data_IF_619809336943
#
_entry.id   IF_619809336943
#
_cell.length_a   1.000
_cell.length_b   1.000
_cell.length_c   1.000
_cell.angle_alpha   90.00
_cell.angle_beta   90.00
_cell.angle_gamma   90.00
#
_symmetry.space_group_name_H-M   'P 1'
#
loop_
_entity.id
_entity.type
_entity.pdbx_description
1 polymer ?
#
# COMPACT_ATOMS: atom_id res chain seq x y z
N UNK A 1 -11.52 -6.81 21.00
CA UNK A 1 -12.16 -5.56 21.60
C UNK A 1 -12.86 -6.61 23.28
N UNK A 2 -11.91 -6.17 24.07
CA UNK A 2 -12.67 -6.62 25.57
C UNK A 2 -13.49 -6.45 25.78
N UNK A 3 -14.01 -7.44 26.66
CA UNK A 3 -15.65 -7.61 26.28
C UNK A 3 -16.60 -6.35 27.59
N UNK A 4 -17.23 -5.61 26.50
CA UNK A 4 -18.48 -5.09 27.86
C UNK A 4 -18.76 -5.64 29.05
N UNK A 5 -18.24 -5.77 29.92
CA UNK A 5 -19.30 -5.98 31.48
C UNK A 5 -20.55 -6.01 31.61
N UNK A 6 -21.39 -6.93 31.43
CA UNK A 6 -22.90 -6.95 31.61
C UNK A 6 -23.34 -6.65 32.42
N UNK A 7 -24.78 -5.58 32.20
CA UNK A 7 -25.27 -4.89 32.87
C UNK A 7 -25.86 -5.73 34.02
N UNK A 8 -26.06 -6.83 34.39
CA UNK A 8 -26.25 -7.71 34.94
C UNK A 8 -25.06 -7.56 36.42
N UNK A 9 -23.94 -7.41 36.06
CA UNK A 9 -22.81 -8.10 36.31
C UNK A 9 -22.45 -6.43 37.87
N UNK A 10 -23.14 -5.20 36.65
CA UNK A 10 -22.66 -4.11 36.88
C UNK A 10 -23.95 -3.81 38.47
N UNK A 11 -25.08 -4.31 38.21
CA UNK A 11 -26.11 -4.47 39.13
C UNK A 11 -26.00 -5.18 40.39
N UNK A 12 -25.28 -6.28 40.44
CA UNK A 12 -24.74 -7.31 41.43
C UNK A 12 -23.55 -6.38 42.38
N UNK A 13 -22.96 -5.64 41.23
CA UNK A 13 -21.95 -4.82 42.33
C UNK A 13 -22.22 -3.75 43.41
N UNK A 14 -23.09 -3.06 42.37
CA UNK A 14 -24.10 -1.85 43.21
C UNK A 14 -25.15 -2.24 44.06
N UNK A 15 -25.67 -3.70 44.31
CA UNK A 15 -26.56 -3.68 45.50
C UNK A 15 -25.93 -4.65 46.75
N UNK A 16 -24.18 -4.75 46.29
CA UNK A 16 -23.33 -5.61 47.32
C UNK A 16 -22.67 -4.27 47.72
N UNK A 17 -22.72 -2.59 47.29
CA UNK A 17 -22.22 -1.66 47.88
C UNK A 17 -23.54 -1.18 48.22
N UNK A 18 -24.33 -0.71 48.46
CA UNK A 18 -25.88 -0.93 49.12
C UNK A 18 -25.93 -1.26 50.06
N UNK A 19 -25.78 -2.79 50.50
CA UNK A 19 -25.70 -3.53 51.25
C UNK A 19 -24.40 -3.09 51.97
N UNK A 20 -23.35 -3.39 52.20
CA UNK A 20 -22.13 -2.58 52.37
C UNK A 20 -22.30 -1.30 52.77
N UNK A 21 -22.73 -0.29 52.75
CA UNK A 21 -23.10 0.76 53.27
C UNK A 21 -24.49 1.25 53.66
N UNK A 22 -25.33 0.33 54.12
CA UNK A 22 -26.41 0.18 54.86
C UNK A 22 -26.19 0.00 56.31
N UNK A 23 -26.58 0.73 57.18
CA UNK A 23 -26.64 0.46 58.83
C UNK A 23 -25.46 0.88 59.06
N UNK A 24 -24.34 2.19 58.34
CA UNK A 24 -23.52 2.99 58.94
C UNK A 24 -24.07 3.96 59.36
N UNK A 25 -24.35 4.43 60.47
CA UNK A 25 -24.62 5.40 61.65
C UNK A 25 -23.69 6.86 60.88
N UNK A 26 -24.42 7.62 61.12
CA UNK A 26 -23.94 9.22 61.04
C UNK A 26 -22.62 9.04 59.20
N UNK A 27 -23.82 8.39 58.45
CA UNK A 27 -23.15 8.21 56.84
C UNK A 27 -23.01 9.94 56.33
N UNK A 28 -23.63 10.83 56.84
CA UNK A 28 -23.84 12.38 56.08
C UNK A 28 -23.12 12.89 57.38
N UNK A 29 -22.57 12.75 58.37
CA UNK A 29 -21.79 13.70 59.70
C UNK A 29 -20.53 13.32 59.92
N UNK A 30 -20.11 12.28 59.67
CA UNK A 30 -18.61 12.13 59.53
C UNK A 30 -17.38 11.79 58.22
N UNK A 31 -16.43 12.64 58.09
CA UNK A 31 -15.83 13.18 57.14
C UNK A 31 -15.59 11.35 56.44
N UNK A 32 -14.84 10.74 57.87
CA UNK A 32 -14.26 9.28 57.62
C UNK A 32 -14.83 8.44 57.42
N UNK A 33 -16.10 8.03 57.25
CA UNK A 33 -17.45 7.19 56.83
C UNK A 33 -17.90 8.05 55.43
N UNK A 34 -17.73 9.09 55.55
CA UNK A 34 -18.07 9.97 53.88
C UNK A 34 -17.01 8.76 52.96
N UNK A 35 -15.39 9.59 53.37
CA UNK A 35 -14.34 8.61 52.52
C UNK A 35 -14.08 7.19 52.36
N UNK A 36 -14.89 6.63 53.16
CA UNK A 36 -15.11 4.99 52.96
C UNK A 36 -16.32 4.57 52.11
N UNK A 37 -17.56 5.30 52.18
CA UNK A 37 -18.33 5.54 51.15
C UNK A 37 -18.07 5.49 49.83
N UNK A 38 -17.51 6.86 49.71
CA UNK A 38 -16.87 7.24 48.36
C UNK A 38 -15.74 6.40 47.84
N UNK A 39 -15.34 5.70 48.63
CA UNK A 39 -14.09 4.71 47.81
C UNK A 39 -14.76 3.42 47.75
N UNK A 40 -15.63 2.61 48.36
CA UNK A 40 -16.40 1.62 47.76
C UNK A 40 -17.24 1.55 46.50
N UNK A 41 -17.53 3.04 46.82
CA UNK A 41 -18.41 3.52 45.20
C UNK A 41 -17.48 3.76 44.07
N UNK A 42 -16.40 4.23 43.88
CA UNK A 42 -15.42 4.72 43.15
C UNK A 42 -14.77 2.60 42.54
N UNK A 43 -14.89 1.59 43.47
CA UNK A 43 -14.12 0.52 43.23
C UNK A 43 -15.81 -0.10 41.86
N UNK A 44 -16.62 0.51 41.90
CA UNK A 44 -17.74 -0.46 41.38
C UNK A 44 -17.76 0.57 39.92
N UNK A 45 -17.44 1.51 39.92
CA UNK A 45 -17.40 2.27 38.31
C UNK A 45 -15.91 1.89 37.75
N UNK A 46 -16.77 1.06 36.31
CA UNK A 46 -15.40 1.25 34.94
C UNK A 46 -14.78 2.43 35.06
N UNK A 47 -13.42 2.51 35.34
CA UNK A 47 -12.59 3.20 34.89
C UNK A 47 -12.64 3.50 33.12
N UNK A 48 -13.96 4.55 32.99
CA UNK A 48 -13.18 5.33 31.68
C UNK A 48 -11.96 6.05 31.39
N UNK A 49 -11.26 5.75 30.77
CA UNK A 49 -9.91 6.28 30.31
C UNK A 49 -9.96 7.78 30.13
N UNK A 50 -10.43 9.00 30.13
CA UNK A 50 -10.39 10.19 29.96
C UNK A 50 -9.96 10.54 28.50
N UNK A 51 -8.28 9.58 28.22
CA UNK A 51 -8.37 9.80 26.47
C UNK A 51 -9.50 9.05 25.66
N UNK A 52 -10.14 8.10 26.12
CA UNK A 52 -10.56 7.35 25.02
C UNK A 52 -12.42 7.76 24.70
N UNK A 53 -12.33 8.85 26.17
CA UNK A 53 -14.17 9.74 25.51
C UNK A 53 -13.55 10.77 24.54
N UNK A 54 -12.71 11.31 24.93
CA UNK A 54 -12.03 12.30 23.59
C UNK A 54 -12.24 12.10 22.11
N UNK A 55 -11.59 10.97 21.92
CA UNK A 55 -11.45 10.41 20.73
C UNK A 55 -12.72 9.68 20.31
N UNK A 56 -13.30 9.14 20.92
CA UNK A 56 -14.72 8.92 20.52
C UNK A 56 -15.86 10.41 20.53
N UNK A 57 -15.67 11.29 20.83
CA UNK A 57 -16.51 12.22 20.63
C UNK A 57 -15.51 13.49 19.21
N UNK A 58 -14.39 13.24 19.50
CA UNK A 58 -13.71 13.52 18.11
C UNK A 58 -14.00 13.12 16.83
N UNK A 59 -14.39 11.36 17.18
CA UNK A 59 -14.65 10.73 15.75
C UNK A 59 -16.30 10.86 15.06
N UNK A 60 -16.90 10.98 16.07
CA UNK A 60 -18.58 11.37 16.42
C UNK A 60 -18.72 12.95 15.80
N UNK A 61 -18.06 13.73 15.85
CA UNK A 61 -17.85 14.85 15.26
C UNK A 61 -17.52 15.25 13.79
N UNK A 62 -16.37 14.02 13.40
CA UNK A 62 -15.80 14.40 12.00
C UNK A 62 -16.55 13.16 11.37
N UNK A 63 -17.71 12.30 11.79
CA UNK A 63 -18.87 11.75 11.30
C UNK A 63 -20.06 12.49 10.86
N UNK A 64 -20.19 13.28 11.91
CA UNK A 64 -21.19 14.35 11.24
C UNK A 64 -20.60 15.34 10.45
N UNK A 65 -19.75 15.64 10.73
CA UNK A 65 -19.16 16.90 9.29
C UNK A 65 -19.22 16.65 8.16
N UNK A 66 -18.78 14.98 7.85
CA UNK A 66 -18.60 14.55 6.24
C UNK A 66 -20.03 13.99 6.22
N UNK A 67 -21.08 14.10 7.03
CA UNK A 67 -22.78 13.90 6.52
C UNK A 67 -23.23 14.91 6.19
N UNK A 68 -22.66 16.07 6.47
CA UNK A 68 -23.18 17.37 5.84
C UNK A 68 -22.32 18.11 4.30
N UNK A 69 -21.19 17.42 4.09
CA UNK A 69 -20.70 17.94 2.95
C UNK A 69 -20.62 17.11 1.43
N UNK A 70 -21.50 16.15 1.51
CA UNK A 70 -22.29 15.52 0.16
C UNK A 70 -23.30 16.13 -0.55
N UNK A 71 -23.35 16.69 -1.56
CA UNK A 71 -23.61 17.42 -2.49
C UNK A 71 -23.79 16.56 -3.59
N UNK A 72 -25.09 16.40 -4.40
CA UNK A 72 -25.89 15.72 -5.26
C UNK A 72 -24.96 16.54 -6.38
N UNK A 73 -24.70 16.17 -7.32
CA UNK A 73 -24.43 16.40 -9.13
C UNK A 73 -25.33 16.95 -9.71
N UNK A 74 -25.02 18.48 -10.64
CA UNK A 74 -26.78 18.95 -11.13
C UNK A 74 -26.45 18.11 -12.66
N UNK A 75 -27.64 17.62 -12.98
CA UNK A 75 -27.98 17.23 -13.84
C UNK A 75 -27.57 17.80 -15.39
N UNK A 76 -26.86 17.80 -16.42
CA UNK A 76 -26.40 18.38 -17.61
C UNK A 76 -27.64 18.22 -18.46
N UNK A 77 -27.79 19.21 -19.27
CA UNK A 77 -29.64 19.05 -20.01
C UNK A 77 -29.05 17.79 -21.25
N UNK A 78 -29.95 16.93 -20.99
CA UNK A 78 -30.05 15.72 -22.07
C UNK A 78 -29.75 14.33 -21.95
N UNK A 79 -28.95 14.30 -20.60
CA UNK A 79 -28.44 13.09 -20.33
C UNK A 79 -29.69 12.89 -18.93
N UNK A 80 -30.52 11.64 -19.27
CA UNK A 80 -31.15 10.87 -18.30
C UNK A 80 -30.90 11.09 -16.87
N UNK A 81 -31.15 11.79 -15.82
CA UNK A 81 -30.75 11.70 -14.15
C UNK A 81 -30.57 10.19 -13.84
N UNK A 82 -31.34 9.24 -14.47
CA UNK A 82 -30.68 7.85 -13.74
C UNK A 82 -29.98 7.18 -14.52
N UNK A 83 -29.22 7.50 -15.36
CA UNK A 83 -27.49 6.68 -16.17
C UNK A 83 -26.75 7.70 -14.98
N UNK A 84 -26.52 8.52 -14.09
CA UNK A 84 -26.13 9.27 -12.89
C UNK A 84 -25.94 8.38 -11.52
N UNK A 85 -24.37 8.06 -11.44
CA UNK A 85 -24.61 7.28 -9.77
C UNK A 85 -25.38 8.12 -8.84
N UNK A 86 -26.05 7.52 -7.97
CA UNK A 86 -26.49 8.64 -7.05
C UNK A 86 -25.25 8.86 -5.60
N UNK A 87 -24.60 9.77 -5.61
CA UNK A 87 -24.04 9.85 -4.69
C UNK A 87 -24.11 10.09 -3.00
N UNK A 88 -25.48 9.79 -2.80
CA UNK A 88 -25.80 9.67 -1.51
C UNK A 88 -26.03 8.24 -0.80
N UNK A 89 -26.32 7.22 -2.41
CA UNK A 89 -25.97 6.03 -2.42
C UNK A 89 -24.62 5.09 -2.11
N UNK A 90 -24.16 6.06 -3.03
CA UNK A 90 -22.68 5.41 -2.93
C UNK A 90 -21.98 5.33 -1.49
N UNK A 91 -22.53 6.23 -0.40
CA UNK A 91 -22.02 6.72 1.01
C UNK A 91 -23.63 6.11 1.57
N UNK A 92 -24.14 5.24 1.15
CA UNK A 92 -25.53 4.52 2.05
C UNK A 92 -25.88 5.29 2.82
N UNK A 93 -26.37 6.23 2.46
CA UNK A 93 -26.80 7.69 3.17
C UNK A 93 -28.47 8.26 2.59
N UNK A 94 -28.36 7.74 1.13
CA UNK A 94 -29.69 7.76 0.29
C UNK A 94 -30.71 7.55 1.02
N UNK A 95 -31.74 8.20 1.51
CA UNK A 95 -33.14 8.28 1.44
C UNK A 95 -34.39 8.15 1.12
N UNK A 96 -33.87 8.73 -0.32
CA UNK A 96 -34.73 8.47 -1.52
C UNK A 96 -35.12 7.18 -2.08
N UNK A 97 -34.52 5.95 -2.41
CA UNK A 97 -34.36 4.83 -2.14
C UNK A 97 -34.96 4.43 -3.34
N UNK A 98 -35.71 3.38 -3.70
CA UNK A 98 -35.92 3.06 -5.67
C UNK A 98 -36.61 4.28 -6.60
N UNK A 99 -37.27 5.61 -5.40
CA UNK A 99 -37.12 6.85 -5.85
C UNK A 99 -36.92 7.73 -6.24
N UNK A 100 -35.55 7.54 -6.10
CA UNK A 100 -34.19 8.74 -6.02
C UNK A 100 -34.23 8.58 -7.71
N UNK A 101 -33.97 10.09 -8.08
CA UNK A 101 -33.75 10.29 -9.75
C UNK A 101 -32.83 10.06 -9.89
N UNK A 102 -31.68 9.31 -9.33
CA UNK A 102 -30.30 9.33 -9.63
C UNK A 102 -30.20 7.50 -10.07
N UNK A 103 -29.35 7.09 -10.45
CA UNK A 103 -29.40 5.45 -10.40
C UNK A 103 -28.72 4.88 -8.48
N UNK A 104 -29.15 4.00 -8.74
CA UNK A 104 -28.32 3.05 -7.04
C UNK A 104 -28.03 1.49 -7.59
N UNK A 105 -27.67 1.83 -8.92
CA UNK A 105 -26.69 0.80 -9.37
C UNK A 105 -25.12 0.67 -9.35
N UNK A 106 -24.48 0.09 -8.57
CA UNK A 106 -23.30 0.60 -8.40
C UNK A 106 -21.87 0.27 -9.83
N UNK A 107 -22.83 -0.36 -10.79
CA UNK A 107 -21.66 -0.52 -11.76
C UNK A 107 -22.42 -0.01 -12.62
N UNK A 108 -22.63 1.08 -12.70
CA UNK A 108 -23.06 2.75 -13.36
C UNK A 108 -21.77 2.82 -13.78
N UNK A 109 -21.21 3.71 -12.58
CA UNK A 109 -19.67 3.84 -12.38
C UNK A 109 -18.70 3.22 -12.99
N UNK A 110 -18.94 2.04 -13.51
CA UNK A 110 -17.62 1.28 -14.09
C UNK A 110 -18.35 1.30 -15.68
N UNK A 111 -19.28 1.93 -16.21
CA UNK A 111 -19.28 2.07 -17.82
C UNK A 111 -19.09 3.55 -18.05
N UNK A 112 -17.79 3.70 -17.37
CA UNK A 112 -16.72 4.99 -17.95
C UNK A 112 -16.90 5.08 -19.15
N UNK A 113 -16.13 6.50 -19.65
CA UNK A 113 -16.39 6.98 -21.15
C UNK A 113 -15.41 6.25 -21.68
N UNK A 114 -15.81 5.89 -22.92
CA UNK A 114 -15.63 4.91 -23.84
C UNK A 114 -14.00 5.58 -23.87
N UNK A 115 -12.55 4.92 -23.37
CA UNK A 115 -11.31 5.11 -23.75
C UNK A 115 -11.08 5.82 -25.02
N UNK A 116 -10.60 6.49 -25.39
CA UNK A 116 -10.09 6.73 -26.75
C UNK A 116 -8.96 6.40 -27.01
N UNK A 117 -9.10 5.00 -27.99
CA UNK A 117 -7.70 4.22 -28.36
C UNK A 117 -6.56 5.14 -28.78
N UNK A 118 -6.46 6.72 -29.32
CA UNK A 118 -5.49 7.30 -30.20
C UNK A 118 -5.17 8.47 -29.19
N UNK A 119 -6.09 8.67 -28.05
CA UNK A 119 -5.52 9.25 -26.91
C UNK A 119 -4.76 8.62 -25.74
N UNK A 120 -3.48 8.08 -25.43
CA UNK A 120 -2.58 7.52 -25.27
C UNK A 120 -2.50 8.27 -23.79
N UNK A 121 -2.95 7.53 -22.51
CA UNK A 121 -3.22 8.27 -21.41
C UNK A 121 -1.54 8.02 -20.60
N UNK A 122 -0.82 7.36 -21.08
CA UNK A 122 0.11 7.04 -20.40
C UNK A 122 1.48 7.95 -21.24
N UNK A 123 1.23 8.85 -21.74
CA UNK A 123 2.21 9.81 -22.41
C UNK A 123 1.92 11.19 -20.95
N UNK A 124 0.77 11.06 -20.82
CA UNK A 124 0.27 12.87 -19.77
C UNK A 124 1.27 13.08 -18.84
N UNK A 125 1.62 12.03 -17.39
CA UNK A 125 1.95 12.12 -16.17
C UNK A 125 3.35 11.27 -16.32
N UNK A 126 4.65 11.70 -17.23
CA UNK A 126 5.56 10.87 -16.62
C UNK A 126 6.62 11.87 -15.44
N UNK A 127 7.17 10.63 -14.58
CA UNK A 127 7.36 11.03 -13.29
C UNK A 127 8.38 12.23 -13.22
N UNK A 128 8.74 12.61 -14.52
CA UNK A 128 9.82 13.85 -14.49
C UNK A 128 9.17 15.38 -14.46
N UNK A 129 7.63 15.42 -14.56
CA UNK A 129 6.55 16.73 -14.19
C UNK A 129 6.36 16.92 -12.82
N UNK A 130 6.90 15.59 -12.17
CA UNK A 130 6.58 16.03 -10.32
C UNK A 130 6.96 17.10 -9.63
N UNK A 131 6.42 17.91 -9.03
CA UNK A 131 6.62 19.37 -8.65
C UNK A 131 7.87 18.66 -6.90
N UNK A 132 8.26 19.46 -6.50
CA UNK A 132 8.52 19.21 -5.35
C UNK A 132 7.67 19.17 -4.51
N UNK A 133 7.34 19.76 -4.66
CA UNK A 133 5.94 20.20 -3.39
C UNK A 133 4.89 18.81 -3.58
N UNK A 134 4.82 17.76 -4.62
CA UNK A 134 3.87 16.65 -4.81
C UNK A 134 5.03 15.66 -4.46
N UNK A 135 5.80 15.69 -4.40
CA UNK A 135 7.25 14.26 -3.97
C UNK A 135 7.19 14.53 -2.98
N UNK A 136 7.27 15.98 -1.70
CA UNK A 136 6.76 15.54 -0.01
C UNK A 136 5.77 15.30 0.07
N UNK A 137 4.49 15.68 -0.33
CA UNK A 137 3.12 15.20 -0.12
C UNK A 137 3.18 13.25 -0.32
N UNK A 138 3.43 12.80 -1.50
CA UNK A 138 3.79 11.51 -1.33
C UNK A 138 4.54 10.77 -0.76
N UNK A 139 5.80 11.58 0.05
CA UNK A 139 6.64 11.18 1.45
C UNK A 139 6.00 11.33 2.80
N UNK A 140 5.29 12.15 2.42
CA UNK A 140 4.63 12.43 3.69
C UNK A 140 3.36 11.51 4.20
N UNK A 141 2.53 11.23 3.25
CA UNK A 141 1.52 10.37 2.80
C UNK A 141 2.14 8.45 3.13
N UNK A 142 3.18 8.87 2.55
CA UNK A 142 3.88 7.17 2.53
C UNK A 142 4.14 6.95 4.48
N UNK A 143 5.00 8.26 5.04
CA UNK A 143 5.44 8.30 6.29
C UNK A 143 4.65 7.48 7.36
N UNK A 144 3.14 8.10 6.60
CA UNK A 144 2.15 7.83 7.80
C UNK A 144 1.59 6.76 7.90
N UNK A 145 1.27 5.99 6.48
CA UNK A 145 1.29 4.42 6.19
C UNK A 145 1.49 3.64 6.65
N UNK A 146 3.21 4.00 6.94
CA UNK A 146 4.38 2.82 7.42
C UNK A 146 4.35 3.38 9.16
N UNK A 147 3.55 2.71 9.95
CA UNK A 147 4.03 2.46 11.17
C UNK A 147 4.92 2.63 11.72
N UNK A 148 5.45 3.10 12.14
CA UNK A 148 7.48 2.69 11.77
C UNK A 148 7.82 1.88 13.09
N UNK A 149 6.82 2.12 14.04
CA UNK A 149 6.99 2.01 15.43
C UNK A 149 5.99 1.04 16.42
N UNK A 150 5.77 -0.06 16.20
CA UNK A 150 5.73 -0.90 16.90
C UNK A 150 6.77 -1.45 17.47
N UNK A 151 7.64 -1.08 18.79
CA UNK A 151 8.78 -1.67 19.21
C UNK A 151 8.34 -3.42 19.42
N UNK A 152 9.22 -4.18 19.09
CA UNK A 152 9.16 -5.58 19.64
C UNK A 152 10.34 -5.60 20.47
N UNK A 153 9.84 -5.76 21.78
CA UNK A 153 11.28 -5.22 22.40
C UNK A 153 11.60 -6.64 22.62
N UNK A 154 11.96 -7.39 21.52
CA UNK A 154 13.28 -8.65 21.18
C UNK A 154 13.18 -9.09 19.97
N UNK A 155 14.52 -8.69 19.84
CA UNK A 155 14.78 -8.17 18.34
C UNK A 155 16.14 -9.10 18.70
N UNK A 156 16.50 -10.53 18.01
CA UNK A 156 17.48 -11.33 17.95
C UNK A 156 18.79 -10.26 17.62
N UNK A 157 20.24 -10.36 18.35
CA UNK A 157 21.22 -10.11 18.05
C UNK A 157 21.96 -10.41 16.76
N UNK A 158 22.18 -11.25 16.59
CA UNK A 158 22.05 -11.76 15.17
C UNK A 158 21.45 -11.43 14.12
N UNK A 159 20.09 -11.04 14.55
CA UNK A 159 18.90 -10.29 12.89
C UNK A 159 19.38 -9.06 12.31
N UNK A 160 20.03 -8.08 13.12
CA UNK A 160 20.55 -7.19 12.30
C UNK A 160 21.81 -7.56 11.38
N UNK A 161 23.09 -8.31 11.78
CA UNK A 161 24.02 -8.67 11.12
C UNK A 161 23.68 -9.37 9.81
N UNK A 162 22.33 -9.73 10.01
CA UNK A 162 21.90 -10.99 9.01
C UNK A 162 21.45 -10.20 7.92
N UNK A 163 20.43 -9.01 8.37
CA UNK A 163 20.12 -8.57 7.34
C UNK A 163 21.12 -7.05 7.07
N UNK A 164 22.10 -6.94 7.51
CA UNK A 164 23.06 -5.77 6.81
C UNK A 164 23.93 -7.28 5.87
N UNK A 165 24.46 -8.17 6.26
CA UNK A 165 24.65 -9.00 5.54
C UNK A 165 24.04 -9.60 3.99
N UNK A 166 22.74 -9.39 3.56
CA UNK A 166 21.63 -9.43 2.88
C UNK A 166 21.15 -10.85 2.58
N UNK A 167 21.58 -11.35 3.60
CA UNK A 167 21.03 -13.11 3.77
C UNK A 167 19.58 -13.00 4.06
N UNK A 168 19.33 -12.40 4.51
CA UNK A 168 17.46 -12.79 4.67
C UNK A 168 16.79 -11.41 3.54
N UNK A 169 15.72 -12.05 3.15
CA UNK A 169 15.24 -11.40 1.98
C UNK A 169 14.28 -10.42 2.45
N UNK A 170 14.82 -8.83 2.56
CA UNK A 170 13.91 -7.93 2.39
C UNK A 170 13.10 -7.66 0.97
N UNK A 171 11.35 -7.17 1.64
CA UNK A 171 10.65 -6.32 0.62
C UNK A 171 11.23 -5.56 0.07
N UNK A 172 11.14 -5.99 -1.43
CA UNK A 172 11.46 -5.28 -2.57
C UNK A 172 11.81 -3.86 -2.58
N UNK A 173 12.15 -3.11 -2.46
CA UNK A 173 12.81 -1.48 -2.32
C UNK A 173 12.73 -0.96 -0.72
N UNK A 174 13.32 -1.66 0.37
CA UNK A 174 13.82 -1.88 1.43
C UNK A 174 14.64 -1.32 1.19
N UNK A 175 15.62 0.02 1.65
CA UNK A 175 16.70 0.00 1.89
C UNK A 175 17.14 0.57 3.57
N UNK A 176 17.91 -0.13 3.69
CA UNK A 176 18.41 -0.06 5.27
C UNK A 176 18.74 1.34 5.42
N UNK A 177 18.29 2.00 6.74
CA UNK A 177 19.13 3.13 7.08
C UNK A 177 20.48 3.24 7.08
N UNK A 178 21.48 2.68 6.95
CA UNK A 178 22.46 2.29 6.94
C UNK A 178 23.22 2.56 5.66
N UNK A 179 22.12 2.07 5.28
CA UNK A 179 22.46 2.11 3.42
C UNK A 179 22.13 3.24 2.62
N UNK A 180 20.59 3.63 3.21
CA UNK A 180 20.33 5.09 2.89
C UNK A 180 22.15 6.40 3.66
N UNK A 181 22.07 6.00 4.49
CA UNK A 181 23.39 6.58 4.83
C UNK A 181 24.47 6.89 3.78
N UNK A 182 24.77 5.52 3.86
CA UNK A 182 26.28 5.69 2.44
C UNK A 182 25.68 6.03 1.14
N UNK A 183 24.42 6.23 0.81
CA UNK A 183 24.60 6.78 -0.49
C UNK A 183 24.27 8.05 -0.28
N UNK A 184 23.80 8.68 0.58
CA UNK A 184 23.76 10.50 0.86
C UNK A 184 25.17 10.86 1.03
N UNK A 185 26.08 9.85 2.03
CA UNK A 185 27.33 10.27 2.21
C UNK A 185 28.21 10.37 0.88
N UNK A 186 27.87 9.46 -0.36
CA UNK A 186 28.82 9.33 -1.26
C UNK A 186 27.95 10.25 -2.18
N UNK A 187 26.65 11.22 -1.95
CA UNK A 187 26.00 12.31 -2.65
C UNK A 187 26.36 13.46 -1.90
N UNK A 188 27.11 13.80 -0.91
CA UNK A 188 27.89 14.94 -0.32
C UNK A 188 28.78 15.10 -0.40
N UNK A 189 30.22 13.95 -1.39
CA UNK A 189 30.99 13.73 -1.60
C UNK A 189 31.19 14.22 -3.00
N UNK A 190 29.94 13.89 -3.90
CA UNK A 190 29.83 14.97 -4.90
C UNK A 190 30.19 16.32 -5.21
N UNK A 191 31.45 16.52 -4.96
CA UNK A 191 31.67 18.03 -4.90
C UNK A 191 30.88 18.77 -5.77
N UNK A 192 30.25 20.21 -5.32
CA UNK A 192 29.28 20.87 -6.25
C UNK A 192 29.79 21.18 -7.77
N UNK A 193 28.87 20.82 -8.38
CA UNK A 193 29.15 21.04 -9.92
C UNK A 193 29.79 22.44 -10.35
N UNK A 194 30.07 23.40 -9.34
CA UNK A 194 30.72 25.07 -9.59
C UNK A 194 32.72 24.33 -9.18
N UNK A 195 32.61 23.63 -7.90
CA UNK A 195 34.02 23.50 -7.72
C UNK A 195 34.74 22.94 -9.14
N UNK A 196 34.20 21.52 -9.46
CA UNK A 196 34.11 20.57 -10.60
C UNK A 196 34.24 21.64 -11.95
N UNK A 197 33.64 22.11 -12.16
CA UNK A 197 33.85 23.59 -13.24
C UNK A 197 35.50 24.35 -12.83
N UNK A 198 35.55 24.78 -11.62
CA UNK A 198 36.46 25.38 -11.17
C UNK A 198 38.34 24.63 -11.50
N UNK A 199 38.04 23.57 -10.66
CA UNK A 199 39.22 22.62 -10.67
C UNK A 199 39.17 22.27 -12.37
N UNK A 200 38.54 21.76 -13.08
CA UNK A 200 38.37 21.54 -14.22
C UNK A 200 38.46 22.97 -15.14
N UNK A 201 38.65 24.16 -15.08
CA UNK A 201 39.12 25.29 -15.59
C UNK A 201 40.70 25.67 -14.86
N UNK A 202 41.22 25.42 -14.12
CA UNK A 202 42.44 25.42 -13.56
C UNK A 202 43.22 24.08 -14.30
N UNK A 203 42.93 23.51 -14.57
CA UNK A 203 43.76 22.39 -15.30
C UNK A 203 43.74 22.73 -16.95
N UNK A 204 43.00 23.56 -17.48
CA UNK A 204 42.87 23.28 -18.67
C UNK A 204 43.88 24.74 -19.54
N UNK A 205 44.84 24.10 -19.56
CA UNK A 205 46.54 25.10 -19.80
C UNK A 205 46.07 25.32 -21.71
N UNK A 206 45.29 25.45 -22.85
CA UNK A 206 44.95 25.43 -23.58
C UNK A 206 43.73 25.70 -24.20
N UNK A 207 43.51 26.63 -24.54
CA UNK A 207 41.88 27.31 -25.11
C UNK A 207 42.28 27.43 -26.50
N UNK A 208 41.72 26.67 -27.02
CA UNK A 208 41.47 26.84 -28.54
C UNK A 208 40.03 28.37 -29.05
N UNK A 209 40.12 29.20 -29.72
CA UNK A 209 39.14 30.15 -30.05
C UNK A 209 37.97 29.40 -30.51
N UNK A 210 37.01 29.03 -29.91
CA UNK A 210 35.43 28.09 -30.41
C UNK A 210 35.54 29.68 -31.38
N UNK A 211 35.38 29.06 -32.98
CA UNK A 211 34.83 29.62 -34.00
C UNK A 211 33.90 28.49 -34.64
N UNK A 212 32.81 28.99 -35.35
CA UNK A 212 31.86 28.75 -35.67
C UNK A 212 31.59 27.08 -36.39
N UNK A 213 32.71 26.76 -36.94
CA UNK A 213 32.94 25.64 -37.74
C UNK A 213 33.81 24.70 -36.88
N UNK A 214 34.45 25.38 -36.24
CA UNK A 214 34.72 24.22 -35.21
C UNK A 214 33.55 23.66 -34.10
N UNK A 215 32.90 24.46 -33.51
CA UNK A 215 31.89 24.31 -33.01
C UNK A 215 30.69 23.30 -34.04
N UNK A 216 30.45 23.29 -35.25
CA UNK A 216 29.76 22.58 -35.85
C UNK A 216 30.41 21.41 -35.95
N UNK A 217 31.78 21.00 -36.48
CA UNK A 217 32.24 19.87 -36.44
C UNK A 217 32.24 19.19 -34.47
N UNK A 218 32.17 20.27 -33.50
CA UNK A 218 32.39 19.22 -32.11
C UNK A 218 31.17 18.44 -31.94
N UNK A 219 29.99 19.67 -32.22
CA UNK A 219 28.50 18.95 -32.67
C UNK A 219 28.47 17.66 -33.25
N UNK A 220 28.10 18.02 -34.44
CA UNK A 220 28.37 16.81 -34.99
C UNK A 220 29.05 15.20 -34.71
N UNK A 221 29.97 15.29 -34.38
CA UNK A 221 31.26 14.62 -33.28
C UNK A 221 30.26 14.20 -31.93
N UNK A 222 29.58 14.92 -31.31
CA UNK A 222 29.06 14.63 -30.56
C UNK A 222 27.63 14.14 -30.65
N UNK A 223 26.96 14.31 -31.66
CA UNK A 223 25.67 13.44 -31.82
C UNK A 223 26.35 12.25 -32.41
N UNK A 224 27.25 12.31 -33.27
CA UNK A 224 27.38 11.02 -33.75
C UNK A 224 27.98 9.89 -32.24
N UNK A 225 28.50 10.52 -31.52
CA UNK A 225 28.89 9.92 -30.02
C UNK A 225 27.40 9.32 -29.27
N UNK A 226 26.87 10.13 -29.41
CA UNK A 226 25.62 10.05 -28.76
C UNK A 226 25.15 9.00 -29.53
N UNK A 227 24.22 9.05 -30.62
CA UNK A 227 24.07 7.80 -31.88
C UNK A 227 24.63 6.56 -31.95
N UNK A 228 26.19 7.03 -31.74
CA UNK A 228 26.68 5.47 -31.48
C UNK A 228 26.29 4.51 -30.28
N UNK A 229 26.63 5.17 -28.88
CA UNK A 229 26.28 5.25 -28.24
C UNK A 229 24.75 4.37 -27.28
N UNK A 230 23.77 4.98 -28.37
CA UNK A 230 22.37 4.97 -28.07
C UNK A 230 22.07 3.02 -29.03
N UNK A 231 23.06 3.16 -30.24
CA UNK A 231 23.17 2.02 -31.36
C UNK A 231 23.39 1.25 -30.52
N UNK A 232 24.84 1.28 -29.68
CA UNK A 232 25.24 0.17 -28.90
C UNK A 232 24.40 -0.03 -28.05
N UNK A 233 23.83 0.61 -27.24
CA UNK A 233 22.91 -0.02 -26.43
C UNK A 233 21.34 -0.76 -26.74
N UNK A 234 21.05 -0.36 -27.99
CA UNK A 234 20.14 -0.99 -28.71
C UNK A 234 20.90 -2.33 -29.32
N UNK A 235 21.53 -2.28 -29.62
CA UNK A 235 22.38 -3.86 -30.14
C UNK A 235 22.57 -4.97 -29.23
N UNK A 236 22.90 -4.13 -27.68
CA UNK A 236 23.04 -5.64 -26.26
C UNK A 236 21.49 -5.48 -25.99
N UNK A 237 20.63 -4.33 -26.05
CA UNK A 237 19.32 -4.95 -26.13
C UNK A 237 19.03 -6.06 -27.06
N UNK A 238 19.13 -5.92 -28.57
CA UNK A 238 18.95 -6.71 -29.49
C UNK A 238 19.58 -8.21 -28.86
N UNK A 239 20.57 -8.30 -29.10
CA UNK A 239 21.71 -9.90 -28.16
C UNK A 239 21.11 -10.24 -26.93
N UNK A 240 20.24 -9.62 -25.83
CA UNK A 240 19.68 -10.41 -24.58
C UNK A 240 18.73 -10.35 -24.78
N UNK A 241 17.77 -10.47 -26.60
CA UNK A 241 16.43 -10.89 -26.46
C UNK A 241 15.36 -10.12 -26.16
N UNK A 242 15.62 -9.07 -25.54
CA UNK A 242 14.81 -7.56 -24.82
C UNK A 242 14.18 -6.85 -25.46
N UNK A 243 14.20 -7.33 -26.56
CA UNK A 243 13.41 -6.10 -28.05
C UNK A 243 11.91 -5.93 -27.29
N UNK A 244 11.44 -4.66 -27.68
CA UNK A 244 9.89 -4.99 -27.24
C UNK A 244 9.23 -5.02 -28.43
N UNK A 245 8.28 -5.96 -28.26
CA UNK A 245 7.12 -5.46 -29.36
C UNK A 245 7.24 -4.54 -30.79
N UNK A 246 7.26 -3.91 -29.95
CA UNK A 246 7.41 -2.48 -31.03
C UNK A 246 8.46 -2.33 -31.59
N UNK A 247 9.68 -2.37 -31.02
CA UNK A 247 10.89 -2.29 -31.22
C UNK A 247 11.29 -3.48 -32.53
N UNK A 248 10.82 -4.75 -32.21
CA UNK A 248 10.72 -6.16 -33.05
C UNK A 248 9.86 -5.54 -34.41
N UNK A 249 8.66 -4.89 -34.55
CA UNK A 249 7.73 -4.78 -35.36
C UNK A 249 8.62 -3.64 -36.49
N UNK A 250 9.33 -2.25 -35.97
CA UNK A 250 10.01 -1.62 -36.48
C UNK A 250 11.22 -2.11 -37.29
N UNK A 251 11.92 -3.02 -37.05
CA UNK A 251 13.17 -3.88 -37.79
C UNK A 251 12.48 -4.58 -38.67
N UNK A 252 11.65 -5.51 -38.32
CA UNK A 252 10.85 -6.39 -39.24
C UNK A 252 9.43 -6.28 -39.19
N UNK A 253 8.82 -5.70 -39.72
CA UNK A 253 7.16 -5.85 -39.79
C UNK A 253 6.67 -7.26 -40.53
N UNK A 254 7.49 -7.72 -41.29
CA UNK A 254 7.22 -8.84 -42.06
C UNK A 254 6.86 -10.17 -41.26
N UNK A 255 7.82 -9.89 -39.95
CA UNK A 255 7.71 -11.08 -38.78
C UNK A 255 6.52 -11.38 -38.43
N UNK A 256 5.71 -10.01 -38.21
CA UNK A 256 4.16 -9.80 -38.00
C UNK A 256 3.32 -10.17 -38.69
N UNK A 257 3.29 -10.90 -39.45
CA UNK A 257 1.86 -11.62 -39.91
C UNK A 257 0.44 -12.22 -39.16
N UNK A 258 -0.38 -11.56 -39.07
CA UNK A 258 -1.58 -12.44 -38.54
C UNK A 258 -1.90 -13.67 -39.23
N UNK A 259 -1.97 -15.12 -38.27
CA UNK A 259 -2.24 -16.40 -39.12
C UNK A 259 -3.70 -16.11 -38.99
N UNK A 260 -4.28 -16.22 -40.18
CA UNK A 260 -5.76 -15.90 -40.59
C UNK A 260 -6.31 -17.66 -39.97
N UNK A 261 -5.84 -18.45 -39.67
CA UNK A 261 -6.37 -19.72 -38.87
C UNK A 261 -6.17 -19.57 -37.31
N UNK A 262 -5.37 -18.46 -36.74
CA UNK A 262 -5.76 -18.27 -35.73
C UNK A 262 -7.48 -18.02 -34.42
N UNK A 263 -7.95 -17.64 -35.33
CA UNK A 263 -9.81 -17.70 -34.91
C UNK A 263 -10.26 -19.16 -35.11
N UNK A 264 -9.52 -20.78 -35.82
CA UNK A 264 -10.25 -21.55 -35.64
C UNK A 264 -10.28 -21.66 -33.74
N UNK A 265 -11.68 -21.55 -33.39
CA UNK A 265 -12.39 -22.16 -32.10
C UNK A 265 -11.63 -23.37 -31.93
N UNK A 266 -10.82 -23.30 -30.87
CA UNK A 266 -10.49 -24.25 -29.40
C UNK A 266 -11.10 -24.49 -29.33
N UNK A 267 -11.83 -26.18 -29.89
CA UNK A 267 -12.53 -27.33 -29.37
C UNK A 267 -12.05 -27.54 -27.80
N UNK A 268 -12.39 -26.79 -26.96
CA UNK A 268 -12.22 -27.90 -25.81
C UNK A 268 -12.54 -29.48 -25.80
N UNK A 269 -12.08 -30.25 -26.00
CA UNK A 269 -12.07 -31.72 -25.87
C UNK A 269 -12.75 -31.27 -24.41
N UNK A 270 -13.64 -31.58 -23.80
CA UNK A 270 -14.29 -32.19 -22.64
C UNK A 270 -13.88 -33.52 -22.39
N UNK A 271 -12.72 -33.49 -21.26
CA UNK A 271 -12.67 -35.10 -20.81
C UNK A 271 -13.82 -35.72 -20.98
N UNK A 272 -13.89 -36.55 -21.25
CA UNK A 272 -15.17 -37.36 -20.81
C UNK A 272 -15.17 -37.93 -19.08
N UNK A 273 -16.41 -37.74 -18.84
CA UNK A 273 -16.34 -38.43 -16.95
C UNK A 273 -15.60 -39.95 -17.08
N UNK A 274 -14.36 -39.49 -16.56
CA UNK A 274 -13.58 -40.68 -15.55
C UNK A 274 -14.87 -41.38 -14.58
N UNK A 275 -16.16 -42.16 -14.93
CA UNK A 275 -16.85 -42.82 -14.23
C UNK A 275 -16.03 -43.88 -13.71
N UNK A 276 -14.61 -43.81 -12.70
CA UNK A 276 -14.10 -45.26 -12.28
C UNK A 276 -13.22 -45.06 -11.31
N UNK A 277 -13.66 -44.18 -10.35
CA UNK A 277 -12.48 -44.49 -8.64
C UNK A 277 -13.43 -43.66 -7.48
N UNK A 278 -14.68 -44.21 -7.59
CA UNK A 278 -15.31 -44.11 -6.10
C UNK A 278 -15.35 -45.13 -4.75
N UNK A 279 -14.75 -45.87 -4.99
CA UNK A 279 -14.55 -47.36 -4.40
C UNK A 279 -13.35 -47.67 -3.79
N UNK A 280 -11.89 -46.70 -3.71
CA UNK A 280 -11.26 -46.88 -3.16
C UNK A 280 -10.94 -45.63 -1.71
N UNK A 281 -12.13 -44.84 -1.65
CA UNK A 281 -11.38 -43.82 -0.59
C UNK A 281 -12.25 -44.03 1.05
N UNK A 282 -12.68 -44.86 1.34
CA UNK A 282 -13.98 -45.29 2.21
C UNK A 282 -13.46 -45.82 3.11
N UNK A 283 -12.11 -46.27 2.88
CA UNK A 283 -10.83 -47.64 4.25
C UNK A 283 -9.90 -46.45 4.93
N UNK A 284 -9.58 -45.13 5.00
CA UNK A 284 -8.79 -44.61 5.49
C UNK A 284 -9.44 -43.85 6.83
N UNK A 285 -10.83 -43.67 7.22
CA UNK A 285 -11.47 -42.51 8.38
C UNK A 285 -11.60 -43.48 9.54
N UNK A 286 -11.07 -44.81 10.17
CA UNK A 286 -11.12 -44.93 11.00
C UNK A 286 -9.71 -45.63 11.38
N UNK A 287 -8.85 -44.55 12.17
CA UNK A 287 -7.73 -44.48 13.57
C UNK A 287 -7.27 -43.20 13.68
N UNK A 288 -8.08 -42.23 14.07
CA UNK A 288 -7.23 -41.15 14.49
C UNK A 288 -7.07 -41.08 15.92
N UNK A 289 -6.22 -41.77 16.45
CA UNK A 289 -5.15 -41.25 17.28
C UNK A 289 -3.55 -40.58 17.27
N UNK A 290 -3.97 -39.18 17.90
CA UNK A 290 -2.99 -38.28 18.17
C UNK A 290 -1.79 -38.80 18.43
N UNK A 291 -0.65 -38.59 17.75
CA UNK A 291 0.56 -38.56 18.53
C UNK A 291 1.80 -37.83 18.05
N UNK A 292 1.77 -36.68 18.46
CA UNK A 292 2.67 -35.22 18.38
C UNK A 292 4.01 -36.61 18.34
N UNK A 293 4.94 -36.63 18.00
CA UNK A 293 6.82 -36.51 18.21
C UNK A 293 7.32 -36.32 16.98
N UNK A 294 8.40 -35.25 17.04
CA UNK A 294 9.79 -34.69 16.73
C UNK A 294 10.55 -35.87 15.58
N UNK A 295 10.98 -34.66 14.81
CA UNK A 295 12.08 -35.36 13.34
C UNK A 295 12.90 -35.44 14.48
N UNK A 296 13.77 -36.09 14.46
CA UNK A 296 15.32 -35.80 15.07
C UNK A 296 15.87 -36.71 13.98
N UNK A 297 16.94 -35.66 13.53
CA UNK A 297 18.02 -35.49 12.12
C UNK A 297 18.74 -36.69 12.62
N UNK A 298 19.28 -37.73 12.41
CA UNK A 298 20.35 -38.47 11.92
C UNK A 298 21.66 -38.43 11.07
N UNK A 299 22.42 -37.70 12.12
CA UNK A 299 23.75 -37.68 11.68
C UNK A 299 24.46 -38.84 11.05
N UNK A 300 25.15 -39.12 10.22
CA UNK A 300 26.20 -39.76 9.93
C UNK A 300 27.84 -39.80 10.97
N UNK A 301 27.85 -41.48 11.20
CA UNK A 301 29.44 -41.73 11.82
C UNK A 301 29.23 -43.01 11.42
N UNK A 302 29.89 -43.76 10.56
CA UNK A 302 30.84 -44.80 10.65
C UNK A 302 32.19 -44.52 10.99
N UNK A 303 32.89 -46.01 11.56
CA UNK A 303 32.80 -47.40 11.10
C UNK A 303 32.45 -47.72 12.84
#
# INVERSE_FOLDING_TARGET
MPPKASKADLAKKQKVVEDKTFGLKNKNKSKNVQKYVQNLKQSVQPKVDPTKAKVRFSLFLIRILAYVAVSQPKVPAGVDPKSILCEFFKVGQCTKGFKCKFSHDLNVQRKGEKIDIYSDKRDDETMEDWDQETLEKVVESKKNEYNQNKPTEIVCKHFLEAVEKKQHALPPGYILKSQMKSLLDEESEKIAIEDEIENQRAKVTTCTPMTTDLFMQWRKKKTEEKEAGMAAQRAERAKNDRMSGRELFLADASLFVDDAEAYEKYQRQEPEAAEEKLHAGQALMLDGHCKRHRMATVIMIMP
#
